data_IF_674878101849
#
_entry.id   IF_674878101849
#
_cell.length_a   1.000
_cell.length_b   1.000
_cell.length_c   1.000
_cell.angle_alpha   90.00
_cell.angle_beta   90.00
_cell.angle_gamma   90.00
#
_symmetry.space_group_name_H-M   'P 1'
#
loop_
_entity.id
_entity.type
_entity.pdbx_description
1 polymer ?
#
# COMPACT_ATOMS: atom_id res chain seq x y z
N UNK A 1 33.26 -3.38 -39.20
CA UNK A 1 32.76 -4.26 -38.10
C UNK A 1 31.99 -4.00 -37.18
N UNK A 2 30.86 -4.48 -37.00
CA UNK A 2 29.87 -3.76 -36.25
C UNK A 2 29.42 -2.86 -35.45
N UNK A 3 28.46 -2.05 -35.93
CA UNK A 3 26.97 -2.18 -36.34
C UNK A 3 25.89 -1.38 -35.69
N UNK A 4 25.63 -0.57 -36.40
CA UNK A 4 25.15 0.86 -36.50
C UNK A 4 23.23 0.10 -36.94
N UNK A 5 22.77 -0.59 -36.52
CA UNK A 5 21.38 -1.34 -36.80
C UNK A 5 20.74 -1.31 -35.56
N UNK A 6 19.87 -0.26 -35.60
CA UNK A 6 18.19 -0.54 -35.55
C UNK A 6 17.63 -1.32 -34.77
N UNK A 7 17.11 -1.13 -33.74
CA UNK A 7 16.24 -1.45 -32.79
C UNK A 7 15.49 -0.52 -31.88
N UNK A 8 14.94 0.83 -32.59
CA UNK A 8 14.63 1.77 -32.89
C UNK A 8 12.57 0.98 -32.24
N UNK A 9 12.55 -0.16 -32.95
CA UNK A 9 11.36 -0.48 -33.00
C UNK A 9 10.92 -1.98 -32.42
N UNK A 10 11.46 -2.13 -31.68
CA UNK A 10 10.96 -3.42 -30.99
C UNK A 10 10.57 -2.95 -29.46
N UNK A 11 10.13 -1.77 -29.02
CA UNK A 11 9.58 -1.28 -28.38
C UNK A 11 7.73 -1.34 -29.53
N UNK A 12 7.98 -2.25 -29.72
CA UNK A 12 6.56 -2.74 -30.41
C UNK A 12 5.45 -2.91 -29.44
N UNK A 13 4.81 -2.45 -29.70
CA UNK A 13 2.94 -2.47 -29.06
C UNK A 13 3.18 -2.69 -27.58
N UNK A 14 3.69 -2.47 -26.77
CA UNK A 14 3.36 -2.43 -25.09
C UNK A 14 2.94 -1.04 -24.80
N UNK A 15 2.94 -0.77 -25.47
CA UNK A 15 1.76 0.76 -24.48
C UNK A 15 0.30 0.40 -24.38
N UNK A 16 0.15 -0.82 -23.70
CA UNK A 16 -1.10 -1.21 -23.96
C UNK A 16 -1.55 -2.02 -22.50
N UNK A 17 -1.05 -1.61 -20.79
CA UNK A 17 -1.39 -1.55 -20.04
C UNK A 17 -1.14 -0.50 -18.84
N UNK A 18 -2.28 0.24 -19.21
CA UNK A 18 -2.22 1.85 -18.38
C UNK A 18 -2.11 1.84 -16.86
N UNK A 19 -1.74 0.62 -16.26
CA UNK A 19 -1.95 0.33 -14.89
C UNK A 19 -0.65 -0.44 -14.33
N UNK A 20 -0.02 0.47 -13.79
CA UNK A 20 1.62 0.08 -13.24
C UNK A 20 1.28 -0.55 -11.86
N UNK A 21 1.96 -1.65 -11.46
CA UNK A 21 2.23 -1.81 -10.45
C UNK A 21 2.46 -1.23 -9.18
N UNK A 22 2.02 -1.25 -7.93
CA UNK A 22 2.75 -0.77 -6.56
C UNK A 22 3.82 -1.14 -5.44
N UNK A 23 4.93 -0.82 -5.52
CA UNK A 23 5.78 -1.77 -4.64
C UNK A 23 5.46 -0.98 -2.98
N UNK A 24 5.55 -1.95 -1.68
CA UNK A 24 5.25 -1.26 -0.69
C UNK A 24 5.89 -2.30 0.06
N UNK A 25 7.26 -2.27 0.65
CA UNK A 25 8.02 -2.91 1.40
C UNK A 25 8.59 -3.67 1.00
N UNK A 26 8.62 -3.56 -0.40
CA UNK A 26 8.97 -4.81 -1.62
C UNK A 26 8.86 -5.71 -1.81
N UNK A 27 7.20 -5.71 -1.58
CA UNK A 27 5.86 -6.49 -1.90
C UNK A 27 5.32 -5.86 -3.42
N UNK A 28 5.11 -6.11 -4.43
CA UNK A 28 4.47 -5.67 -5.59
C UNK A 28 3.08 -6.14 -5.78
N UNK A 29 2.24 -5.32 -5.84
CA UNK A 29 0.74 -4.99 -5.55
C UNK A 29 0.22 -4.75 -7.09
N UNK A 30 -0.91 -5.51 -7.44
CA UNK A 30 -1.35 -5.30 -8.93
C UNK A 30 -2.42 -4.07 -8.49
N UNK A 31 -2.56 -3.06 -9.75
CA UNK A 31 -3.42 -2.47 -10.00
C UNK A 31 -4.87 -2.59 -9.05
N UNK A 32 -5.56 -1.94 -8.44
CA UNK A 32 -6.87 -1.67 -8.11
C UNK A 32 -6.64 -2.91 -6.98
N UNK A 33 -5.42 -3.77 -6.46
CA UNK A 33 -5.23 -4.61 -5.14
C UNK A 33 -5.62 -3.56 -4.01
N UNK A 34 -6.13 -4.10 -2.76
CA UNK A 34 -6.37 -3.29 -1.40
C UNK A 34 -5.47 -4.12 -0.16
N UNK A 35 -4.60 -3.36 -0.03
CA UNK A 35 -3.47 -4.15 1.43
C UNK A 35 -3.52 -3.39 2.83
N UNK A 36 -3.07 -3.86 3.87
CA UNK A 36 -2.58 -3.75 4.86
C UNK A 36 -1.52 -3.25 5.00
N UNK A 37 -1.39 -1.93 4.97
CA UNK A 37 0.30 -1.35 5.30
C UNK A 37 0.87 -1.38 6.64
N UNK A 38 0.12 -1.09 7.49
CA UNK A 38 0.13 -1.66 9.04
C UNK A 38 -1.42 -1.67 9.56
N UNK A 39 -1.64 -1.95 10.88
CA UNK A 39 -2.83 -2.33 11.64
C UNK A 39 -3.76 -0.97 11.35
N UNK A 40 -4.00 -0.18 11.38
CA UNK A 40 -4.29 1.18 10.94
C UNK A 40 -4.26 1.71 9.49
N UNK A 41 -3.58 1.33 8.54
CA UNK A 41 -3.54 1.87 7.41
C UNK A 41 -4.06 1.01 6.18
N UNK A 42 -4.84 1.24 5.88
CA UNK A 42 -5.61 0.12 4.94
C UNK A 42 -5.19 1.32 3.55
N UNK A 43 -4.27 0.30 2.35
CA UNK A 43 -3.79 1.14 1.18
C UNK A 43 -4.96 0.55 -0.32
N UNK A 44 -4.93 0.98 -1.46
CA UNK A 44 -5.54 0.91 -2.13
C UNK A 44 -4.51 0.70 -3.65
N UNK A 45 -4.56 0.05 -4.08
CA UNK A 45 -2.85 0.54 -5.54
C UNK A 45 -3.77 0.61 -6.40
N UNK A 46 -3.37 2.10 -6.90
CA UNK A 46 -4.01 2.84 -8.14
C UNK A 46 -3.57 2.55 -9.24
N UNK A 47 -4.38 3.15 -10.22
CA UNK A 47 -3.38 2.38 -11.78
C UNK A 47 -2.31 3.33 -12.13
N UNK A 48 -1.97 4.32 -11.33
CA UNK A 48 -0.50 5.14 -11.57
C UNK A 48 0.73 5.15 -10.83
N UNK A 49 0.33 3.55 -10.28
CA UNK A 49 1.89 3.43 -9.39
C UNK A 49 1.45 3.92 -7.89
N UNK A 50 0.87 4.77 -7.26
CA UNK A 50 0.77 5.95 -6.40
C UNK A 50 -0.91 4.75 -5.41
N UNK A 51 -0.46 4.62 -3.98
CA UNK A 51 -1.31 3.89 -3.57
C UNK A 51 -2.20 5.45 -2.71
N UNK A 52 -3.56 4.87 -2.82
CA UNK A 52 -4.38 5.76 -1.86
C UNK A 52 -4.68 5.07 -0.31
N UNK A 53 -4.62 5.68 0.18
CA UNK A 53 -4.41 5.20 1.87
C UNK A 53 -5.14 5.33 2.58
N UNK A 54 -5.91 4.90 3.38
CA UNK A 54 -7.10 5.33 4.20
C UNK A 54 -6.44 5.01 5.57
N UNK A 55 -6.48 5.67 6.64
CA UNK A 55 -5.98 5.90 7.83
C UNK A 55 -7.24 5.73 8.99
N UNK A 56 -7.24 4.54 9.66
CA UNK A 56 -8.34 4.75 11.03
C UNK A 56 -7.91 5.86 12.11
N UNK A 57 -8.39 6.75 12.29
CA UNK A 57 -8.56 7.62 14.00
C UNK A 57 -9.40 6.79 14.88
N UNK A 58 -8.54 6.12 16.09
CA UNK A 58 -9.00 5.41 17.17
C UNK A 58 -9.36 6.47 17.98
N UNK A 59 -10.40 6.79 18.41
CA UNK A 59 -10.99 7.43 19.86
C UNK A 59 -10.06 6.80 20.93
N UNK A 60 -9.12 7.16 22.25
CA UNK A 60 -9.38 6.82 23.25
C UNK A 60 -10.22 6.83 24.76
N UNK A 61 -10.28 5.57 24.60
CA UNK A 61 -11.14 5.09 25.68
C UNK A 61 -11.26 5.03 26.94
N UNK A 62 -11.97 5.87 27.65
CA UNK A 62 -11.61 5.86 29.32
C UNK A 62 -12.24 4.91 29.78
N UNK A 63 -10.80 4.19 30.33
CA UNK A 63 -11.16 2.65 31.22
C UNK A 63 -11.46 2.86 32.72
N UNK A 64 -11.86 1.69 33.28
CA UNK A 64 -12.75 1.82 34.81
C UNK A 64 -11.24 1.64 35.62
N UNK A 65 -11.13 2.12 37.16
CA UNK A 65 -10.39 1.78 37.92
C UNK A 65 -9.54 2.52 37.56
N UNK A 66 -9.29 4.06 36.79
CA UNK A 66 -8.01 4.48 36.69
C UNK A 66 -6.55 3.91 35.66
N UNK A 67 -7.38 2.44 35.36
CA UNK A 67 -6.65 2.00 34.12
C UNK A 67 -6.23 2.90 33.02
N UNK A 68 -4.81 2.68 32.36
CA UNK A 68 -4.60 3.32 30.88
C UNK A 68 -5.02 2.57 29.97
N UNK A 69 -5.58 2.68 28.79
CA UNK A 69 -5.69 1.68 27.77
C UNK A 69 -4.19 1.98 27.16
N UNK A 70 -4.19 0.46 26.57
CA UNK A 70 -3.22 -0.22 26.00
C UNK A 70 -3.86 -0.18 24.55
N UNK A 71 -2.43 -0.14 23.78
CA UNK A 71 -2.59 -0.92 22.35
C UNK A 71 -2.05 -2.35 21.77
N UNK A 72 -2.41 -3.14 22.04
CA UNK A 72 -2.40 -4.52 21.88
C UNK A 72 -1.59 -4.94 20.72
N UNK A 73 -0.91 -5.87 20.61
CA UNK A 73 -0.05 -6.40 19.12
C UNK A 73 -0.72 -6.78 18.12
N UNK A 74 -0.66 -6.31 17.18
CA UNK A 74 -1.54 -6.04 15.59
C UNK A 74 -2.52 -5.75 15.93
N UNK A 75 -3.39 -5.36 16.93
CA UNK A 75 -4.34 -4.14 16.49
C UNK A 75 -3.96 -2.77 16.38
N UNK A 76 -4.97 -2.17 16.00
CA UNK A 76 -4.83 -0.52 15.53
C UNK A 76 -5.17 0.12 16.85
N UNK A 77 -6.05 0.32 17.25
CA UNK A 77 -7.10 0.43 18.52
C UNK A 77 -6.68 0.41 19.86
N UNK A 78 -6.55 1.27 20.74
CA UNK A 78 -6.22 1.08 22.12
C UNK A 78 -7.50 0.77 22.83
N UNK A 79 -7.69 -0.79 23.74
CA UNK A 79 -8.39 -1.22 24.44
C UNK A 79 -8.18 -1.09 25.84
N UNK A 80 -9.08 -1.68 27.23
CA UNK A 80 -9.07 -1.54 28.47
C UNK A 80 -8.32 -3.03 28.63
N UNK A 81 -7.26 -2.91 28.68
CA UNK A 81 -6.95 -4.66 29.96
C UNK A 81 -7.88 -5.35 30.51
#
# INVERSE_FOLDING_TARGET
MKGFLATCVLFSLAGLLLAEPCEHNGVTYKPMDVYQKDPCTTCYCSKKSEADCNIIQCDWPRCEHGVSPVTFEGECCPGCP
#
